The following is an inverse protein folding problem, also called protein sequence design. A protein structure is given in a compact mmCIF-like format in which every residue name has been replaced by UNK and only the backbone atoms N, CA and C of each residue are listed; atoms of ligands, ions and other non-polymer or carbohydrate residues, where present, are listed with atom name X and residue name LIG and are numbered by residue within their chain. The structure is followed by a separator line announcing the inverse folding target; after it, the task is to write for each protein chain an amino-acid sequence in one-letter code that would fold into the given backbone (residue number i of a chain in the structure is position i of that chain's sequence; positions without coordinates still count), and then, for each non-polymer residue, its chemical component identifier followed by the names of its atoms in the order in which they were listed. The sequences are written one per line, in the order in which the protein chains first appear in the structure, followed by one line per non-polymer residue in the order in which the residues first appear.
data_IF_451814077263
#
_entry.id   IF_451814077263
#
_cell.length_a   1.000
_cell.length_b   1.000
_cell.length_c   1.000
_cell.angle_alpha   90.00
_cell.angle_beta   90.00
_cell.angle_gamma   90.00
#
_symmetry.space_group_name_H-M   'P 1'
#
loop_
_entity.id
_entity.type
_entity.pdbx_description
1 polymer ?
#
# COMPACT_ATOMS: atom_id res chain seq x y z
N UNK A 1 4.45 25.49 2.37
CA UNK A 1 3.49 24.84 0.87
C UNK A 1 3.96 23.45 1.49
N UNK A 2 2.45 22.44 0.97
CA UNK A 2 2.98 21.27 0.71
C UNK A 2 2.27 20.83 -1.25
N UNK A 3 3.12 20.18 -1.24
CA UNK A 3 2.72 19.53 -2.91
C UNK A 3 2.11 18.44 -2.80
N UNK A 4 0.61 18.25 -3.43
CA UNK A 4 0.02 16.42 -3.51
C UNK A 4 0.21 16.28 -4.71
N UNK A 5 0.96 14.88 -4.52
CA UNK A 5 1.44 14.35 -5.55
C UNK A 5 0.35 13.41 -6.11
N UNK A 6 -0.90 13.00 -5.73
CA UNK A 6 -1.81 12.13 -5.93
C UNK A 6 -2.12 11.39 -7.59
N UNK A 7 -1.60 12.42 -8.30
CA UNK A 7 -1.92 12.54 -9.79
C UNK A 7 -0.45 12.13 -10.77
N UNK A 8 0.34 11.88 -10.11
CA UNK A 8 1.72 11.82 -10.36
C UNK A 8 2.43 10.57 -10.73
N UNK A 9 3.44 10.41 -11.29
CA UNK A 9 4.08 8.87 -11.73
C UNK A 9 4.37 8.27 -10.32
N UNK A 10 4.98 9.06 -9.00
CA UNK A 10 4.87 8.44 -7.76
C UNK A 10 3.99 7.92 -7.24
N UNK A 11 2.54 8.26 -7.19
CA UNK A 11 1.40 8.01 -6.56
C UNK A 11 0.90 6.18 -7.34
N UNK A 12 1.06 6.24 -8.85
CA UNK A 12 1.43 4.93 -9.16
C UNK A 12 2.13 4.34 -8.89
N UNK A 13 3.69 4.27 -9.06
CA UNK A 13 4.82 3.63 -8.38
C UNK A 13 4.37 3.08 -6.77
N UNK A 14 3.92 3.31 -5.69
CA UNK A 14 3.14 3.82 -4.69
C UNK A 14 2.26 2.66 -4.57
N UNK A 15 1.27 3.21 -5.45
CA UNK A 15 -0.14 1.93 -5.70
C UNK A 15 0.03 1.03 -6.38
N UNK A 16 1.23 0.81 -7.24
CA UNK A 16 1.45 -0.66 -7.52
C UNK A 16 2.55 -1.68 -6.73
N UNK A 17 3.28 -0.56 -6.26
CA UNK A 17 3.88 -1.45 -4.79
C UNK A 17 3.12 -1.98 -4.10
N UNK A 18 2.30 -1.37 -3.41
CA UNK A 18 1.14 -1.95 -2.07
C UNK A 18 0.05 -2.38 -2.87
N UNK A 19 -0.37 -2.62 -3.98
CA UNK A 19 -1.21 -3.73 -4.00
C UNK A 19 -0.49 -4.75 -4.35
N UNK A 20 0.82 -4.63 -4.90
CA UNK A 20 2.01 -6.24 -4.89
C UNK A 20 1.85 -6.95 -3.39
N UNK A 21 1.77 -6.14 -2.23
CA UNK A 21 1.22 -6.51 -0.91
C UNK A 21 0.13 -6.92 -0.44
N UNK A 22 -1.09 -6.78 -1.19
CA UNK A 22 -2.14 -7.40 -0.99
C UNK A 22 -2.32 -8.97 -0.84
N UNK A 23 -2.81 -9.37 -0.22
CA UNK A 23 -3.11 -10.62 0.22
C UNK A 23 -4.64 -11.50 -0.28
N UNK A 24 -4.82 -12.13 -0.92
CA UNK A 24 -5.86 -12.86 -1.43
C UNK A 24 -6.47 -12.14 -3.32
N UNK A 25 -7.51 -12.70 -3.45
CA UNK A 25 -7.43 -12.77 -4.59
C UNK A 25 -8.83 -11.20 -5.20
N UNK A 26 -8.94 -10.35 -4.27
CA UNK A 26 -10.08 -9.60 -4.71
C UNK A 26 -9.75 -8.40 -2.96
N UNK A 27 -8.19 -8.21 -3.13
CA UNK A 27 -7.56 -7.32 -2.50
C UNK A 27 -7.08 -5.85 -3.23
N UNK A 28 -6.84 -4.68 -2.76
CA UNK A 28 -6.14 -3.60 -3.52
C UNK A 28 -5.12 -2.51 -2.43
N UNK A 29 -4.99 -1.77 -3.23
CA UNK A 29 -4.23 -0.60 -2.37
C UNK A 29 -4.90 0.96 -2.38
N UNK A 30 -5.30 1.67 -1.89
CA UNK A 30 -5.69 3.00 -1.72
C UNK A 30 -4.96 4.01 -1.19
N UNK A 31 -4.24 5.61 -2.02
CA UNK A 31 -3.69 6.47 -1.58
C UNK A 31 -4.96 7.43 -0.87
N UNK A 32 -4.87 7.79 0.19
CA UNK A 32 -5.46 8.36 1.23
C UNK A 32 -5.02 9.69 1.05
N UNK A 33 -3.81 9.61 1.30
CA UNK A 33 -2.66 11.03 1.61
C UNK A 33 -1.25 10.58 0.91
N UNK A 34 -1.00 11.89 -0.24
CA UNK A 34 0.42 11.80 -0.29
C UNK A 34 1.09 13.33 -0.82
N UNK A 35 1.62 13.78 0.31
CA UNK A 35 2.34 15.13 0.02
C UNK A 35 3.50 15.25 -0.11
N UNK A 36 4.34 16.27 -0.06
CA UNK A 36 5.47 16.40 -0.46
C UNK A 36 5.76 17.83 -0.05
N UNK A 37 6.32 18.37 1.26
CA UNK A 37 6.55 19.49 1.83
C UNK A 37 7.55 19.84 1.63
N UNK A 38 7.77 21.64 1.76
CA UNK A 38 8.99 21.89 1.05
C UNK A 38 10.31 22.20 1.70
N UNK A 39 10.37 21.24 2.70
CA UNK A 39 11.23 20.41 3.43
C UNK A 39 12.02 19.19 2.27
N UNK A 40 11.01 18.28 1.65
CA UNK A 40 11.52 17.73 1.13
C UNK A 40 10.82 16.25 1.99
N UNK A 41 9.98 16.46 2.60
CA UNK A 41 9.30 15.46 3.68
C UNK A 41 8.14 14.53 2.66
N UNK A 42 8.34 13.73 2.28
CA UNK A 42 7.14 13.15 1.60
C UNK A 42 6.29 12.05 2.66
N UNK A 43 5.10 12.65 3.12
CA UNK A 43 3.59 12.47 3.36
C UNK A 43 3.34 10.87 3.36
N UNK A 44 2.86 10.13 3.97
CA UNK A 44 1.77 9.08 2.79
C UNK A 44 1.08 8.39 3.87
N UNK A 45 -0.09 7.96 3.53
CA UNK A 45 -0.89 7.36 4.31
C UNK A 45 -1.75 6.26 2.87
N UNK A 46 -1.38 4.85 2.87
CA UNK A 46 -2.10 4.04 2.16
C UNK A 46 -2.85 3.28 2.64
N UNK A 47 -3.93 3.25 2.33
CA UNK A 47 -4.66 1.95 2.75
C UNK A 47 -4.42 0.93 1.78
N UNK A 48 -4.20 -0.47 2.81
CA UNK A 48 -4.03 -1.88 2.10
C UNK A 48 -5.31 -2.85 2.37
N UNK A 49 -6.00 -3.00 1.58
CA UNK A 49 -6.92 -4.31 1.77
C UNK A 49 -6.62 -5.46 1.36
N UNK A 50 -6.53 -6.44 1.73
CA UNK A 50 -6.38 -7.84 2.32
C UNK A 50 -7.51 -8.54 2.32
N UNK A 51 -8.26 -8.96 0.74
CA UNK A 51 -9.44 -9.97 0.92
C UNK A 51 -9.00 -11.59 0.08
N UNK A 52 -9.89 -12.39 0.65
CA UNK A 52 -10.14 -13.41 -0.27
C UNK A 52 -11.43 -13.70 -0.32
N UNK A 53 -12.03 -13.54 -1.86
CA UNK A 53 -13.67 -14.25 -1.97
C UNK A 53 -12.98 -15.83 -2.41
N UNK A 54 -13.49 -16.87 -2.14
CA UNK A 54 -13.66 -17.98 -2.53
C UNK A 54 -15.47 -18.87 -3.18
N UNK A 55 -15.35 -18.82 -4.24
CA UNK A 55 -16.72 -19.10 -5.11
C UNK A 55 -17.20 -20.74 -4.56
N UNK A 56 -17.82 -20.88 -4.13
CA UNK A 56 -18.66 -21.98 -3.53
C UNK A 56 -19.47 -22.46 -4.92
N UNK A 57 -19.63 -23.68 -4.99
CA UNK A 57 -20.63 -24.31 -5.86
C UNK A 57 -21.89 -24.75 -5.06
N UNK A 58 -22.78 -24.51 -5.18
CA UNK A 58 -24.00 -25.12 -4.01
C UNK A 58 -25.39 -25.90 -5.26
N UNK A 59 -24.41 -27.13 -4.94
CA UNK A 59 -26.13 -27.93 -5.96
C UNK A 59 -27.81 -27.40 -5.53
N UNK A 60 -28.20 -27.16 -7.26
CA UNK A 60 -29.39 -26.62 -7.29
C UNK A 60 -29.65 -25.00 -6.50
N UNK A 61 -28.45 -24.23 -6.50
CA UNK A 61 -28.38 -22.98 -5.48
C UNK A 61 -27.23 -21.80 -6.50
N UNK A 62 -26.36 -22.72 -7.30
CA UNK A 62 -25.88 -21.61 -8.06
C UNK A 62 -24.64 -21.38 -7.36
N UNK A 63 -23.56 -20.99 -7.98
CA UNK A 63 -22.24 -20.18 -7.16
C UNK A 63 -22.02 -19.21 -6.15
N UNK A 64 -21.86 -19.14 -5.10
CA UNK A 64 -21.79 -18.11 -4.45
C UNK A 64 -20.55 -18.09 -3.79
N UNK A 65 -20.52 -16.21 -3.87
CA UNK A 65 -18.99 -15.92 -3.49
C UNK A 65 -19.41 -15.77 -1.52
N UNK A 66 -18.02 -16.03 -1.10
CA UNK A 66 -17.98 -16.35 0.24
C UNK A 66 -16.49 -15.80 0.48
N UNK A 67 -16.83 -14.64 1.63
CA UNK A 67 -15.57 -13.88 1.76
C UNK A 67 -14.67 -14.35 3.02
N UNK A 68 -14.07 -15.29 2.94
CA UNK A 68 -13.22 -16.11 3.50
C UNK A 68 -12.85 -15.18 4.62
N UNK A 69 -11.51 -14.44 4.18
CA UNK A 69 -11.51 -13.00 5.26
C UNK A 69 -11.49 -11.23 4.62
N UNK A 70 -11.65 -10.51 4.91
CA UNK A 70 -11.10 -9.37 4.53
C UNK A 70 -10.79 -8.37 6.00
N UNK A 71 -8.91 -7.85 5.65
CA UNK A 71 -8.44 -7.36 6.73
C UNK A 71 -8.18 -5.53 5.52
N UNK A 72 -8.13 -4.92 6.49
CA UNK A 72 -7.88 -3.20 5.87
C UNK A 72 -6.85 -3.01 7.13
N UNK A 73 -5.52 -2.18 6.32
CA UNK A 73 -4.09 -1.81 6.91
C UNK A 73 -3.88 -0.83 6.62
N UNK A 74 -3.28 0.14 7.47
CA UNK A 74 -2.97 1.16 7.01
C UNK A 74 -1.60 1.58 7.16
N UNK A 75 -0.74 2.06 5.75
CA UNK A 75 0.43 2.55 6.01
C UNK A 75 0.85 3.84 6.01
N UNK A 76 1.09 4.31 6.65
CA UNK A 76 1.45 5.57 7.08
C UNK A 76 3.01 5.80 7.42
N UNK A 77 3.35 7.33 6.88
CA UNK A 77 4.86 7.44 7.05
C UNK A 77 5.21 8.89 6.49
N UNK A 78 6.14 9.69 7.11
CA UNK A 78 6.97 10.30 6.75
C UNK A 78 8.37 9.88 6.30
N UNK A 79 8.76 10.61 5.20
CA UNK A 79 10.00 10.02 4.74
C UNK A 79 10.89 11.23 3.74
N UNK A 80 12.45 11.45 4.03
CA UNK A 80 12.96 12.54 2.89
C UNK A 80 13.72 11.59 1.68
N UNK A 81 12.83 11.47 0.45
CA UNK A 81 13.63 10.69 0.13
C UNK A 81 15.10 10.97 -1.06
N UNK A 82 15.03 12.26 -0.53
CA UNK A 82 16.76 12.44 -0.86
C UNK A 82 17.80 11.93 0.51
N UNK A 83 17.25 12.05 1.62
CA UNK A 83 17.86 11.97 2.45
C UNK A 83 17.39 10.23 3.47
N UNK A 84 17.01 9.29 2.39
CA UNK A 84 16.25 8.28 3.49
C UNK A 84 17.09 7.85 4.28
N UNK A 85 16.26 7.80 6.15
CA UNK A 85 17.03 6.97 6.79
C UNK A 85 16.57 5.18 7.07
N UNK A 86 17.52 4.99 6.79
CA UNK A 86 17.23 3.51 6.98
C UNK A 86 16.49 2.89 7.65
N UNK A 87 16.29 3.31 9.28
CA UNK A 87 15.54 3.13 10.23
C UNK A 87 13.75 2.81 10.41
N UNK A 88 13.65 4.13 9.22
CA UNK A 88 12.14 4.41 8.57
C UNK A 88 11.52 4.07 7.45
N UNK A 89 12.61 3.14 6.78
CA UNK A 89 12.62 2.07 5.57
C UNK A 89 11.71 1.14 5.64
N UNK A 90 11.20 0.42 6.72
CA UNK A 90 10.46 -0.87 7.47
C UNK A 90 9.74 -0.08 7.98
N UNK A 91 7.89 -0.92 7.47
CA UNK A 91 7.18 -0.69 8.46
C UNK A 91 6.53 -2.27 8.60
N UNK A 92 5.84 -2.62 9.91
CA UNK A 92 5.07 -3.88 10.02
C UNK A 92 3.30 -3.21 8.75
N UNK A 93 2.60 -4.70 7.94
CA UNK A 93 1.75 -4.55 7.74
C UNK A 93 1.01 -5.73 8.39
N UNK A 94 -0.17 -5.36 8.85
CA UNK A 94 -0.76 -6.74 9.63
C UNK A 94 -1.41 -7.21 8.01
N UNK A 95 -1.55 -8.45 8.34
CA UNK A 95 -1.53 -9.08 7.06
C UNK A 95 -2.70 -10.38 7.93
N UNK A 96 -3.30 -10.99 6.90
CA UNK A 96 -4.07 -12.14 7.48
C UNK A 96 -3.80 -13.56 8.56
N UNK A 97 -2.48 -13.06 8.19
CA UNK A 97 -1.44 -14.58 8.15
C UNK A 97 -0.28 -13.90 9.81
N UNK A 98 -0.53 -12.98 9.90
CA UNK A 98 0.57 -12.68 11.11
C UNK A 98 1.08 -11.17 10.41
N UNK A 99 2.02 -10.20 10.99
CA UNK A 99 2.81 -8.73 10.46
C UNK A 99 3.76 -9.36 9.82
N UNK A 100 3.95 -8.70 8.28
CA UNK A 100 4.78 -9.14 7.96
C UNK A 100 5.42 -7.52 7.48
N UNK A 101 6.90 -7.17 7.70
CA UNK A 101 7.67 -6.48 7.61
C UNK A 101 8.37 -6.26 6.34
N UNK A 102 8.28 -4.69 5.56
CA UNK A 102 8.18 -4.47 4.26
C UNK A 102 8.59 -3.38 3.77
N UNK A 103 9.75 -3.35 3.43
CA UNK A 103 10.91 -2.84 2.49
C UNK A 103 10.30 -1.95 1.67
N UNK A 104 10.70 -0.48 1.83
CA UNK A 104 10.72 0.59 1.31
C UNK A 104 11.67 1.42 0.40
N UNK A 105 12.95 0.38 0.05
CA UNK A 105 14.31 1.12 -0.13
C UNK A 105 14.05 1.06 -1.66
N UNK A 106 13.65 0.29 -2.36
CA UNK A 106 13.62 0.10 -4.03
C UNK A 106 12.28 0.99 -4.06
N UNK A 107 11.35 1.13 -3.55
CA UNK A 107 10.30 2.42 -3.96
C UNK A 107 10.83 3.87 -3.66
N UNK A 108 12.00 4.16 -2.68
CA UNK A 108 12.38 5.71 -2.33
C UNK A 108 13.39 5.60 -3.29
N UNK A 109 14.15 4.75 -3.73
CA UNK A 109 15.02 4.81 -5.12
C UNK A 109 14.70 5.30 -6.11
N UNK A 110 13.31 4.68 -6.68
CA UNK A 110 12.17 5.12 -8.03
C UNK A 110 11.73 6.66 -7.53
N UNK A 111 11.42 6.61 -6.49
CA UNK A 111 10.85 7.98 -6.21
C UNK A 111 11.88 9.44 -6.21
N UNK A 112 12.64 9.00 -5.78
CA UNK A 112 14.26 9.61 -5.82
C UNK A 112 14.62 10.72 -7.04
N UNK A 113 13.99 9.59 -7.73
CA UNK A 113 14.70 9.53 -9.60
C UNK A 113 13.77 10.76 -10.44
N UNK A 114 12.14 10.90 -9.16
CA UNK A 114 11.16 11.72 -9.69
C UNK A 114 10.90 12.46 -9.26
N UNK A 115 12.24 13.20 -8.17
CA UNK A 115 11.62 14.75 -7.45
C UNK A 115 12.85 15.05 -7.88
#
# INVERSE_FOLDING_TARGET
MSRDLRGTGIASALENYFDSICIGNDGDSEIKKLQLSDSGILSYDVQIRHRQVTTIHIPFNGNKNIITYSLTTHATGDINPRNPDPNKLHFGVDTPFGTVTVNLTELMQVIATMI
#
